data_IF_173929749417
#
_entry.id   IF_173929749417
#
_cell.length_a   1.000
_cell.length_b   1.000
_cell.length_c   1.000
_cell.angle_alpha   90.00
_cell.angle_beta   90.00
_cell.angle_gamma   90.00
#
_symmetry.space_group_name_H-M   'P 1'
#
loop_
_entity.id
_entity.type
_entity.pdbx_description
1 polymer ?
#
# COMPACT_ATOMS: atom_id res chain seq x y z
N UNK A 1 -6.95 -6.46 19.45
CA UNK A 1 -5.80 -6.02 18.18
C UNK A 1 -6.26 -5.33 16.58
N UNK A 2 -6.33 -4.16 16.81
CA UNK A 2 -7.03 -3.88 15.15
C UNK A 2 -5.50 -4.46 13.72
N UNK A 3 -6.38 -5.31 13.09
CA UNK A 3 -5.84 -6.01 11.83
C UNK A 3 -4.92 -5.09 11.36
N UNK A 4 -4.03 -5.64 10.77
CA UNK A 4 -3.28 -4.77 9.87
C UNK A 4 -2.77 -5.21 8.29
N UNK A 5 -2.83 -4.24 6.92
CA UNK A 5 -3.07 -5.16 5.43
C UNK A 5 -1.98 -4.40 5.10
N UNK A 6 -1.45 -4.96 3.71
CA UNK A 6 -0.12 -4.21 3.20
C UNK A 6 -0.31 -3.65 2.43
N UNK A 7 0.10 -2.52 2.15
CA UNK A 7 0.00 -1.48 1.56
C UNK A 7 1.65 -1.46 0.34
N UNK A 8 1.19 -0.85 -0.87
CA UNK A 8 2.38 -0.86 -1.48
C UNK A 8 2.56 0.30 -2.34
N UNK A 9 3.48 0.18 -3.03
CA UNK A 9 3.92 1.29 -4.37
C UNK A 9 4.44 2.77 -3.65
N UNK A 10 4.22 2.99 -2.52
CA UNK A 10 4.57 4.34 -1.78
C UNK A 10 3.56 5.12 -2.60
N UNK A 11 4.10 6.58 -2.04
CA UNK A 11 3.20 7.68 -2.41
C UNK A 11 3.92 8.98 -2.62
N UNK A 12 3.64 9.96 -3.43
CA UNK A 12 4.16 11.47 -3.60
C UNK A 12 5.05 11.77 -2.74
N UNK A 13 4.89 11.85 -1.07
CA UNK A 13 5.55 11.69 -0.20
C UNK A 13 6.57 10.93 0.25
N UNK A 14 7.04 10.10 -0.83
CA UNK A 14 8.61 8.97 -0.82
C UNK A 14 9.65 9.89 -1.61
N UNK A 15 10.23 9.91 -0.63
CA UNK A 15 12.03 10.60 -1.12
C UNK A 15 13.03 9.90 -1.01
N UNK A 16 14.02 9.65 -1.89
CA UNK A 16 15.49 8.86 -1.37
C UNK A 16 16.12 9.29 -0.12
N UNK A 17 16.00 10.39 0.50
CA UNK A 17 16.52 10.49 1.60
C UNK A 17 15.97 10.34 2.83
N UNK A 18 14.48 9.91 2.63
CA UNK A 18 13.81 9.12 3.70
C UNK A 18 13.10 8.28 3.53
N UNK A 19 12.22 8.20 2.83
CA UNK A 19 11.78 6.94 2.51
C UNK A 19 11.36 6.73 0.98
N UNK A 20 12.23 5.43 0.72
CA UNK A 20 12.43 4.51 -0.66
C UNK A 20 11.64 3.83 -0.73
N UNK A 21 10.24 3.97 -0.08
CA UNK A 21 9.07 3.02 -0.19
C UNK A 21 7.99 2.81 -1.51
N UNK A 22 8.74 3.34 -2.69
CA UNK A 22 8.21 3.65 -4.05
C UNK A 22 8.86 2.34 -4.74
N UNK A 23 9.50 1.71 -4.64
CA UNK A 23 10.77 0.48 -5.05
C UNK A 23 9.36 -0.72 -5.07
N UNK A 24 9.57 -1.59 -6.21
CA UNK A 24 8.25 -2.42 -5.99
C UNK A 24 8.40 -3.61 -5.10
N UNK A 25 9.34 -3.63 -4.77
CA UNK A 25 9.58 -4.65 -3.42
C UNK A 25 9.05 -4.54 -1.88
N UNK A 26 9.21 -3.16 -1.83
CA UNK A 26 8.69 -2.19 -0.47
C UNK A 26 7.60 -2.63 0.07
N UNK A 27 7.16 -2.90 1.46
CA UNK A 27 5.97 -3.38 1.55
C UNK A 27 5.55 -2.62 3.23
N UNK A 28 4.93 -2.13 3.31
CA UNK A 28 4.29 -1.62 4.60
C UNK A 28 2.78 -2.19 5.68
N UNK A 29 3.05 -2.11 6.85
CA UNK A 29 1.41 -2.46 7.59
C UNK A 29 1.04 -1.34 7.54
N UNK A 30 -0.54 -1.13 7.73
CA UNK A 30 -1.31 -0.30 8.18
C UNK A 30 -2.24 -0.84 8.58
N UNK A 31 -2.84 -0.38 9.63
CA UNK A 31 -4.32 -0.28 10.79
C UNK A 31 -5.77 -0.09 9.33
N UNK A 32 -6.45 -1.31 9.68
CA UNK A 32 -7.64 -1.49 8.75
C UNK A 32 -8.44 -0.09 8.75
N UNK A 33 -8.33 0.15 10.16
CA UNK A 33 -9.21 1.65 10.19
C UNK A 33 -8.80 3.12 10.27
N UNK A 34 -7.61 2.63 9.88
CA UNK A 34 -6.50 4.10 9.96
C UNK A 34 -6.37 4.53 8.28
N UNK A 35 -6.98 5.81 7.98
CA UNK A 35 -7.05 6.72 6.48
C UNK A 35 -5.76 7.62 6.51
N UNK A 36 -5.18 7.51 5.34
CA UNK A 36 -4.36 9.41 5.66
C UNK A 36 -4.57 9.88 3.68
N UNK A 37 -4.08 10.89 3.29
CA UNK A 37 -4.40 11.29 2.41
C UNK A 37 -4.04 11.06 0.94
N UNK A 38 -2.66 10.04 1.65
CA UNK A 38 -1.68 9.47 0.42
C UNK A 38 -1.86 8.20 0.13
N UNK A 39 -3.16 7.46 0.89
CA UNK A 39 -2.95 5.84 0.65
C UNK A 39 -4.50 5.97 0.18
N UNK A 40 -4.30 4.81 -0.96
CA UNK A 40 -5.57 4.33 -2.18
C UNK A 40 -5.57 3.04 -2.42
N UNK A 41 -6.48 2.58 -2.90
CA UNK A 41 -6.41 1.08 -3.25
C UNK A 41 -6.59 1.05 -4.93
N UNK A 42 -6.31 -0.55 -5.34
CA UNK A 42 -6.73 -0.65 -7.00
C UNK A 42 -7.38 -1.88 -6.80
N UNK A 43 -8.84 -2.14 -7.96
CA UNK A 43 -9.18 -3.52 -7.47
C UNK A 43 -8.56 -4.05 -8.52
N UNK A 44 -8.60 -5.02 -8.31
CA UNK A 44 -8.45 -6.62 -9.31
C UNK A 44 -9.75 -7.15 -9.98
N UNK A 45 -10.01 -7.89 -11.06
CA UNK A 45 -11.05 -9.01 -11.50
C UNK A 45 -10.33 -9.63 -11.88
N UNK A 46 -10.75 -11.32 -11.08
CA UNK A 46 -9.77 -12.36 -11.59
C UNK A 46 -10.65 -13.31 -12.84
N UNK A 47 -9.99 -13.47 -13.71
CA UNK A 47 -10.75 -13.82 -15.34
C UNK A 47 -11.39 -15.26 -14.70
N UNK A 48 -13.05 -15.81 -15.52
CA UNK A 48 -13.43 -16.90 -14.52
C UNK A 48 -12.49 -18.28 -14.92
N UNK A 49 -12.52 -19.24 -13.42
CA UNK A 49 -11.91 -20.48 -14.00
C UNK A 49 -12.40 -21.50 -14.81
N UNK A 50 -11.79 -22.05 -16.26
CA UNK A 50 -11.99 -22.88 -17.14
C UNK A 50 -13.04 -24.25 -16.26
#
# INVERSE_FOLDING_TARGET
PIPRRVLKGGSHLCAPNYCRRYRPAARSPQAVDSGASHIGFRCIVRPPTP
#
